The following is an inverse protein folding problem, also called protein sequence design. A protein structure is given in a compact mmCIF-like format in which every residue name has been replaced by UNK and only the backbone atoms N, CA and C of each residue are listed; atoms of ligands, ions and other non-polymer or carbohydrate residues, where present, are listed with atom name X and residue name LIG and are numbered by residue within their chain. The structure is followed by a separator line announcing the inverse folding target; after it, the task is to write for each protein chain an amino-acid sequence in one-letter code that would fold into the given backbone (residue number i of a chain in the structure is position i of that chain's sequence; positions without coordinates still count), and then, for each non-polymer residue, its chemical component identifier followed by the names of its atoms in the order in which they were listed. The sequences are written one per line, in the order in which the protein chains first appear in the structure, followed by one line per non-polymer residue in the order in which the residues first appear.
data_IF_997102539098
#
_entry.id   IF_997102539098
#
_cell.length_a   1.000
_cell.length_b   1.000
_cell.length_c   1.000
_cell.angle_alpha   90.00
_cell.angle_beta   90.00
_cell.angle_gamma   90.00
#
_symmetry.space_group_name_H-M   'P 1'
#
loop_
_entity.id
_entity.type
_entity.pdbx_description
1 polymer ?
#
# COMPACT_ATOMS: atom_id res chain seq x y z
N UNK A 1 -6.09 12.51 14.46
CA UNK A 1 -5.80 11.27 14.15
C UNK A 1 -6.53 10.93 13.02
N UNK A 2 -5.75 9.77 12.06
CA UNK A 2 -6.67 9.43 10.64
C UNK A 2 -7.41 8.24 11.16
N UNK A 3 -8.55 8.07 10.97
CA UNK A 3 -9.07 6.51 11.69
C UNK A 3 -9.71 5.70 10.71
N UNK A 4 -9.56 4.28 10.90
CA UNK A 4 -9.92 3.18 10.16
C UNK A 4 -10.97 3.34 9.75
N UNK A 5 -11.41 2.95 8.69
CA UNK A 5 -13.26 2.76 8.27
C UNK A 5 -13.58 1.76 7.83
N UNK A 6 -14.15 0.46 7.96
CA UNK A 6 -14.49 -0.45 6.70
C UNK A 6 -16.07 0.00 6.69
N UNK A 7 -16.69 -1.15 5.46
CA UNK A 7 -17.70 -1.27 4.99
C UNK A 7 -17.77 -2.79 4.09
N UNK A 8 -18.08 -3.65 4.99
CA UNK A 8 -18.03 -4.83 4.02
C UNK A 8 -16.84 -5.41 4.34
N UNK A 9 -15.97 -5.85 2.96
CA UNK A 9 -15.12 -6.23 2.78
C UNK A 9 -13.93 -4.86 2.11
N UNK A 10 -14.20 -3.69 2.61
CA UNK A 10 -13.82 -3.07 1.81
C UNK A 10 -13.15 -1.68 3.28
N UNK A 11 -12.00 -1.58 2.64
CA UNK A 11 -11.12 -1.24 4.43
C UNK A 11 -10.71 0.51 3.66
N UNK A 12 -10.88 1.67 4.47
CA UNK A 12 -10.12 2.72 4.48
C UNK A 12 -9.32 2.83 5.49
N UNK A 13 -7.94 2.76 5.13
CA UNK A 13 -6.93 2.76 6.39
C UNK A 13 -6.68 3.52 6.86
N UNK A 14 -6.05 3.64 8.37
CA UNK A 14 -5.33 4.62 9.32
C UNK A 14 -3.91 5.07 8.51
N UNK A 15 -3.33 6.20 9.23
CA UNK A 15 -1.95 6.15 8.35
C UNK A 15 -0.68 5.21 8.08
N UNK A 16 -0.21 4.91 7.18
CA UNK A 16 0.24 4.02 6.87
C UNK A 16 1.19 3.82 6.15
N UNK A 17 2.65 3.21 6.03
CA UNK A 17 4.10 3.82 5.37
C UNK A 17 3.59 2.99 3.87
N UNK A 18 4.15 4.02 2.85
CA UNK A 18 3.71 3.10 1.69
C UNK A 18 5.42 2.32 1.45
N UNK A 19 5.32 1.18 0.60
CA UNK A 19 6.78 0.35 0.47
C UNK A 19 6.37 0.17 -1.12
N UNK A 20 7.63 -0.34 -2.11
CA UNK A 20 7.50 -0.41 -3.27
C UNK A 20 6.15 0.17 -4.02
N UNK A 21 5.66 1.66 -4.33
CA UNK A 21 4.68 1.89 -4.76
C UNK A 21 4.64 1.96 -5.95
N UNK A 22 4.16 1.06 -6.51
CA UNK A 22 3.92 1.52 -7.98
C UNK A 22 2.28 2.17 -8.51
N UNK A 23 2.05 3.32 -8.24
CA UNK A 23 0.94 3.94 -7.97
C UNK A 23 0.77 4.58 -9.44
N UNK A 24 1.57 5.25 -10.24
CA UNK A 24 1.37 5.72 -11.24
C UNK A 24 1.31 5.24 -12.84
N UNK A 25 2.66 4.22 -12.60
CA UNK A 25 2.48 3.47 -13.62
C UNK A 25 2.71 1.65 -13.51
N UNK A 26 2.13 0.70 -13.72
CA UNK A 26 2.08 -0.80 -13.46
C UNK A 26 3.44 -1.09 -13.39
N UNK A 27 3.67 -1.85 -12.58
CA UNK A 27 4.56 -2.78 -12.55
C UNK A 27 4.87 -4.28 -12.70
N UNK A 28 5.29 -5.13 -13.63
CA UNK A 28 5.63 -6.38 -13.54
C UNK A 28 6.54 -7.23 -12.76
N UNK A 29 5.72 -8.39 -11.90
CA UNK A 29 6.41 -8.87 -11.02
C UNK A 29 6.33 -10.28 -11.52
N UNK A 30 7.95 -10.31 -11.90
CA UNK A 30 8.51 -12.12 -12.43
C UNK A 30 7.05 -12.60 -13.07
N UNK A 31 6.87 -12.51 -14.42
CA UNK A 31 5.75 -13.81 -15.40
C UNK A 31 4.54 -13.48 -14.63
N UNK A 32 3.75 -11.90 -14.18
CA UNK A 32 2.22 -11.84 -14.50
C UNK A 32 2.15 -10.48 -14.88
N UNK A 33 1.09 -10.08 -15.72
CA UNK A 33 0.55 -8.88 -16.30
C UNK A 33 1.17 -7.75 -14.98
N UNK A 34 1.71 -6.68 -15.56
CA UNK A 34 1.97 -5.71 -14.94
C UNK A 34 0.46 -5.16 -14.03
N UNK A 35 0.90 -4.57 -13.01
CA UNK A 35 -0.21 -3.72 -11.94
C UNK A 35 0.28 -3.23 -11.27
N UNK A 36 -0.97 -1.88 -11.26
CA UNK A 36 -0.46 -0.91 -10.24
C UNK A 36 -0.91 -1.88 -8.54
N UNK A 37 0.28 -1.64 -8.13
CA UNK A 37 0.54 -1.83 -6.74
C UNK A 37 1.63 -1.23 -5.39
N UNK A 38 1.60 -1.73 -4.06
CA UNK A 38 2.15 -0.98 -3.09
C UNK A 38 2.07 -2.27 -2.08
N UNK A 39 3.08 -2.01 -1.27
CA UNK A 39 3.43 -2.85 0.02
C UNK A 39 2.83 -1.56 1.04
N UNK A 40 2.18 -2.43 2.03
CA UNK A 40 1.26 -1.40 3.09
C UNK A 40 1.95 -1.81 3.99
N UNK A 41 2.36 -0.68 4.88
CA UNK A 41 2.92 -1.36 5.81
C UNK A 41 2.21 -0.44 7.28
N UNK A 42 1.95 -1.52 7.78
CA UNK A 42 0.59 -1.16 8.98
C UNK A 42 1.77 -1.43 10.82
N UNK A 43 1.69 0.12 11.04
CA UNK A 43 2.47 -0.19 12.66
C UNK A 43 1.64 -1.33 13.33
N UNK A 44 2.05 -2.42 14.36
CA UNK A 44 1.44 -3.01 15.12
C UNK A 44 0.77 -2.14 15.93
N UNK A 45 1.00 -0.90 16.43
CA UNK A 45 0.43 -0.49 17.44
C UNK A 45 -1.30 0.37 16.60
N UNK A 46 -1.13 0.39 15.45
CA UNK A 46 -2.57 1.01 14.69
C UNK A 46 -3.94 0.04 15.03
N UNK A 47 -3.98 -0.58 16.09
CA UNK A 47 -4.95 -1.65 16.31
C UNK A 47 -6.22 -1.30 15.83
N UNK A 48 -6.91 0.15 15.26
CA UNK A 48 -8.11 0.07 14.14
C UNK A 48 -8.12 -0.50 13.17
N UNK A 49 -6.92 0.05 12.67
CA UNK A 49 -6.82 -0.47 10.72
C UNK A 49 -6.58 -1.72 10.65
N UNK A 50 -5.72 -2.40 11.88
CA UNK A 50 -5.54 -4.14 11.82
C UNK A 50 -6.80 -4.75 12.05
N UNK A 51 -7.48 -4.58 13.23
CA UNK A 51 -9.12 -5.00 13.27
C UNK A 51 -9.65 -4.54 12.43
N UNK A 52 -9.56 -4.00 11.48
CA UNK A 52 -10.44 -3.55 10.60
C UNK A 52 -9.98 -4.03 9.25
N UNK A 53 -8.87 -4.66 9.12
CA UNK A 53 -8.40 -5.96 7.61
C UNK A 53 -8.64 -7.06 8.73
N UNK A 54 -8.35 -7.31 9.96
CA UNK A 54 -8.72 -8.82 9.69
C UNK A 54 -10.26 -9.03 10.09
N UNK A 55 -11.04 -8.35 10.41
CA UNK A 55 -12.38 -8.75 9.95
C UNK A 55 -12.99 -8.86 8.57
N UNK A 56 -12.54 -7.46 7.93
CA UNK A 56 -12.87 -7.53 6.59
C UNK A 56 -12.22 -9.06 5.52
N UNK A 57 -11.25 -9.45 6.11
CA UNK A 57 -10.88 -10.59 5.39
C UNK A 57 -11.41 -11.80 6.35
N UNK A 58 -12.13 -11.90 7.08
CA UNK A 58 -13.30 -12.71 7.93
C UNK A 58 -14.05 -12.70 7.26
N UNK A 59 -15.14 -11.30 6.81
CA UNK A 59 -15.96 -11.41 5.89
C UNK A 59 -15.80 -11.69 4.39
N UNK A 60 -14.39 -11.24 3.93
CA UNK A 60 -13.99 -11.64 2.29
C UNK A 60 -14.18 -13.54 2.43
N UNK A 61 -13.48 -14.17 3.48
CA UNK A 61 -13.69 -15.41 3.86
C UNK A 61 -14.80 -16.25 3.61
N UNK A 62 -15.88 -15.68 3.92
CA UNK A 62 -17.38 -16.33 4.78
C UNK A 62 -18.08 -16.03 2.84
N UNK A 63 -17.71 -14.62 1.98
CA UNK A 63 -18.58 -14.11 0.89
C UNK A 63 -18.03 -15.29 0.15
N UNK A 64 -16.38 -15.83 0.09
CA UNK A 64 -15.74 -16.78 -0.73
C UNK A 64 -15.93 -17.95 -0.44
N UNK A 65 -16.75 -18.69 0.45
CA UNK A 65 -16.55 -19.82 0.63
C UNK A 65 -17.02 -21.00 -1.09
N UNK A 66 -17.61 -20.57 -1.14
CA UNK A 66 -17.89 -20.78 -2.87
C UNK A 66 -17.00 -21.45 -3.37
N UNK A 67 -15.53 -20.81 -3.73
CA UNK A 67 -14.53 -20.57 -4.72
C UNK A 67 -13.35 -21.42 -4.45
N UNK A 68 -13.79 -22.04 -2.85
CA UNK A 68 -12.76 -22.48 -1.62
C UNK A 68 -13.48 -24.29 -1.88
N UNK A 69 -14.38 -24.48 -3.02
CA UNK A 69 -14.87 -25.66 -2.80
C UNK A 69 -16.70 -25.97 -1.25
N UNK A 70 -17.11 -24.75 -1.12
CA UNK A 70 -18.31 -24.96 0.38
C UNK A 70 -18.04 -24.56 1.33
N UNK A 71 -16.45 -25.26 1.84
CA UNK A 71 -15.80 -24.80 3.18
C UNK A 71 -14.82 -23.67 2.64
N UNK A 72 -14.11 -23.16 4.25
CA UNK A 72 -13.22 -22.41 4.13
C UNK A 72 -12.08 -23.66 4.52
N UNK A 73 -11.29 -23.45 3.72
CA UNK A 73 -9.73 -24.51 4.65
C UNK A 73 -8.91 -23.50 5.51
N UNK A 74 -8.31 -24.69 6.62
CA UNK A 74 -7.41 -23.92 7.45
C UNK A 74 -6.69 -23.31 7.30
N UNK A 75 -5.95 -24.01 6.63
CA UNK A 75 -4.60 -23.42 6.02
C UNK A 75 -4.96 -22.54 5.00
N UNK A 76 -5.62 -21.11 4.99
CA UNK A 76 -5.76 -20.63 3.61
C UNK A 76 -4.38 -19.09 3.44
N UNK A 77 -4.23 -18.99 2.80
CA UNK A 77 -3.37 -17.99 2.57
C UNK A 77 -4.37 -16.64 2.69
N UNK A 78 -3.82 -15.87 3.83
CA UNK A 78 -4.13 -14.20 4.36
C UNK A 78 -3.44 -13.13 3.52
N UNK A 79 -3.57 -11.82 3.37
CA UNK A 79 -2.67 -11.17 2.87
C UNK A 79 -2.02 -10.49 3.61
N UNK A 80 -2.32 -10.58 5.20
CA UNK A 80 -1.86 -9.61 6.57
C UNK A 80 -0.51 -10.37 6.73
N UNK A 81 0.95 -10.23 6.42
CA UNK A 81 1.85 -10.69 6.82
C UNK A 81 2.95 -9.68 8.08
N UNK A 82 3.48 -10.62 8.55
CA UNK A 82 4.26 -9.84 9.71
C UNK A 82 5.52 -9.34 9.03
N UNK A 83 5.82 -8.31 9.62
CA UNK A 83 7.03 -7.68 9.09
C UNK A 83 8.05 -8.45 9.74
N UNK A 84 8.08 -8.35 11.36
CA UNK A 84 9.75 -8.78 11.97
C UNK A 84 9.66 -10.13 11.91
N UNK A 85 8.81 -11.06 11.29
CA UNK A 85 8.97 -12.18 10.69
C UNK A 85 9.70 -12.22 9.36
N UNK A 86 9.21 -12.27 8.79
CA UNK A 86 8.93 -12.11 7.31
C UNK A 86 10.23 -11.32 6.61
N UNK A 87 10.73 -9.96 6.92
CA UNK A 87 11.59 -9.12 6.80
C UNK A 87 12.27 -8.69 8.36
N UNK A 88 12.85 -9.33 8.94
CA UNK A 88 14.03 -9.12 9.87
C UNK A 88 14.74 -7.91 9.66
N UNK A 89 15.53 -7.97 8.14
CA UNK A 89 16.44 -7.12 8.15
C UNK A 89 16.16 -6.01 7.72
N UNK A 90 14.80 -5.57 7.36
CA UNK A 90 14.32 -4.82 6.91
C UNK A 90 13.70 -3.16 7.73
N UNK A 91 14.76 -2.14 8.05
CA UNK A 91 14.02 -1.60 9.76
C UNK A 91 12.70 -1.09 9.07
N UNK A 92 12.52 -0.68 7.98
CA UNK A 92 10.87 -0.08 7.39
C UNK A 92 10.00 -1.10 7.74
N UNK A 93 10.23 -2.59 7.87
CA UNK A 93 8.63 -3.38 8.29
C UNK A 93 9.17 -4.17 10.04
N UNK A 94 10.19 -3.21 10.59
CA UNK A 94 10.24 -3.50 11.94
C UNK A 94 9.06 -2.86 13.04
N UNK A 95 8.25 -3.73 13.92
CA UNK A 95 7.21 -3.24 14.64
C UNK A 95 5.91 -3.33 13.83
N UNK A 96 5.75 -4.12 12.76
CA UNK A 96 4.83 -4.02 12.09
C UNK A 96 4.40 -5.35 11.03
N UNK A 97 2.76 -4.94 10.92
CA UNK A 97 2.25 -5.66 9.81
C UNK A 97 2.41 -5.13 8.28
N UNK A 98 2.15 -6.26 7.24
CA UNK A 98 2.22 -5.94 6.18
C UNK A 98 1.26 -6.57 4.99
N UNK A 99 0.86 -5.87 4.14
CA UNK A 99 -0.07 -6.45 3.08
C UNK A 99 0.60 -6.42 1.66
N UNK A 100 0.05 -6.57 0.29
CA UNK A 100 0.30 -6.33 -0.84
C UNK A 100 -0.61 -6.32 -1.41
N UNK A 101 -1.33 -4.82 -1.74
CA UNK A 101 -2.31 -4.94 -2.40
C UNK A 101 -1.78 -4.38 -4.20
N UNK A 102 -2.90 -5.26 -4.86
CA UNK A 102 -2.98 -4.79 -6.24
C UNK A 102 -4.18 -4.40 -7.14
N UNK A 103 -3.44 -3.92 -8.25
CA UNK A 103 -5.14 -3.76 -9.33
C UNK A 103 -4.35 -3.66 -11.13
N UNK A 104 -5.37 -3.78 -11.91
CA UNK A 104 -4.89 -3.76 -12.78
C UNK A 104 -5.66 -2.24 -13.30
N UNK A 105 -6.63 -1.16 -12.62
CA UNK A 105 -7.32 -0.01 -13.25
C UNK A 105 -6.25 0.58 -12.07
N UNK A 106 -6.04 1.96 -12.92
CA UNK A 106 -5.25 3.06 -12.08
C UNK A 106 -5.66 3.57 -10.81
N UNK A 107 -5.12 3.80 -9.68
CA UNK A 107 -5.86 4.05 -8.50
C UNK A 107 -5.66 5.89 -8.65
N UNK A 108 -6.91 6.01 -8.22
CA UNK A 108 -7.03 7.97 -7.69
C UNK A 108 -5.86 8.13 -6.85
N UNK A 109 -4.90 9.05 -6.59
CA UNK A 109 -4.19 9.60 -6.22
C UNK A 109 -4.72 11.16 -5.48
N UNK A 110 -4.67 11.71 -4.25
CA UNK A 110 -4.92 12.79 -4.09
C UNK A 110 -3.73 13.43 -2.87
N UNK A 111 -4.15 14.96 -2.92
CA UNK A 111 -3.60 15.03 -1.09
C UNK A 111 -4.37 14.85 -0.89
N UNK A 112 -4.32 15.24 0.77
CA UNK A 112 -4.54 15.68 2.37
C UNK A 112 -5.80 17.02 1.90
N UNK A 113 -6.43 17.61 0.92
CA UNK A 113 -7.20 18.02 0.20
C UNK A 113 -8.32 17.43 -0.31
N UNK A 114 -8.22 16.32 -0.94
CA UNK A 114 -8.49 15.54 -2.20
C UNK A 114 -8.27 15.82 -3.58
N UNK A 115 -7.70 16.97 -3.68
CA UNK A 115 -6.90 17.35 -4.74
C UNK A 115 -6.35 16.23 -5.70
N UNK A 116 -6.28 15.70 -7.07
CA UNK A 116 -5.34 15.03 -7.99
C UNK A 116 -3.90 15.28 -7.63
N UNK A 117 -3.06 14.55 -7.12
CA UNK A 117 -1.83 14.64 -7.19
C UNK A 117 -1.23 13.89 -8.67
N UNK A 118 -0.81 14.85 -9.83
CA UNK A 118 0.01 14.25 -10.80
C UNK A 118 1.19 14.05 -11.26
N UNK A 119 2.06 14.59 -10.29
CA UNK A 119 3.27 14.40 -10.17
C UNK A 119 3.59 13.46 -9.37
N UNK A 120 4.67 12.04 -10.17
CA UNK A 120 5.21 11.12 -9.82
C UNK A 120 5.94 11.18 -7.98
N UNK A 121 6.52 12.19 -8.15
CA UNK A 121 7.72 12.21 -7.33
C UNK A 121 6.63 12.54 -6.02
N UNK A 122 5.47 13.09 -5.83
CA UNK A 122 5.02 13.57 -4.57
C UNK A 122 4.14 12.26 -3.72
N UNK A 123 4.18 10.62 -4.41
CA UNK A 123 4.16 9.69 -4.24
C UNK A 123 4.87 8.96 -4.05
N UNK A 124 6.15 8.25 -3.03
CA UNK A 124 6.57 7.50 -3.47
C UNK A 124 6.94 6.49 -2.17
N UNK A 125 7.64 5.51 -2.38
CA UNK A 125 8.12 4.86 -1.34
C UNK A 125 8.66 4.96 -0.33
N UNK A 126 8.22 5.00 1.37
CA UNK A 126 8.94 5.43 1.88
C UNK A 126 7.57 6.83 3.05
N UNK A 127 6.83 7.54 1.77
CA UNK A 127 6.42 8.58 2.47
C UNK A 127 5.14 7.63 2.87
N UNK A 128 4.47 8.66 3.86
CA UNK A 128 2.76 8.07 4.55
C UNK A 128 1.51 8.48 3.97
N UNK A 129 0.81 7.46 3.89
CA UNK A 129 -0.81 7.68 3.30
C UNK A 129 -1.93 7.22 3.81
N UNK A 130 -2.99 7.10 3.12
CA UNK A 130 -4.15 5.97 3.65
C UNK A 130 -4.23 5.41 2.34
N UNK A 131 -4.78 4.30 2.29
CA UNK A 131 -5.48 3.39 0.95
C UNK A 131 -6.61 3.36 1.67
N UNK A 132 -7.99 3.06 0.32
CA UNK A 132 -8.65 2.43 0.25
C UNK A 132 -8.25 0.93 -0.51
N UNK A 133 -8.82 -0.29 0.32
CA UNK A 133 -8.52 -1.62 -0.32
C UNK A 133 -9.86 -2.34 0.28
N UNK A 134 -10.08 -3.15 -0.73
CA UNK A 134 -10.92 -4.17 -1.03
C UNK A 134 -10.49 -5.58 -0.73
N UNK A 135 -10.81 -6.41 0.24
CA UNK A 135 -10.68 -7.60 0.49
C UNK A 135 -11.42 -8.94 -0.28
N UNK A 136 -10.79 -9.90 -1.01
CA UNK A 136 -11.14 -10.77 -1.83
C UNK A 136 -10.85 -12.27 -2.14
N UNK A 137 -11.93 -13.18 -2.05
CA UNK A 137 -11.13 -14.60 -2.15
C UNK A 137 -10.58 -15.06 -3.50
N UNK A 138 -9.57 -15.64 -3.30
CA UNK A 138 -9.04 -16.09 -5.27
C UNK A 138 -8.85 -17.54 -5.15
N UNK A 139 -9.03 -18.29 -5.98
CA UNK A 139 -8.44 -19.48 -6.38
C UNK A 139 -8.07 -19.92 -7.86
N UNK A 140 -6.09 -19.55 -8.09
CA UNK A 140 -6.08 -19.11 -9.04
C UNK A 140 -4.06 -20.01 -8.79
N UNK A 141 -4.13 -21.15 -10.29
CA UNK A 141 -3.06 -21.35 -10.43
C UNK A 141 -2.64 -22.04 -9.39
N UNK A 142 -3.96 -23.04 -8.91
CA UNK A 142 -3.17 -23.94 -7.40
C UNK A 142 -3.57 -23.52 -5.98
N UNK A 143 -2.76 -21.82 -6.18
CA UNK A 143 -3.00 -21.17 -4.94
C UNK A 143 -4.55 -20.56 -4.20
N UNK A 144 -4.94 -20.85 -3.35
CA UNK A 144 -6.37 -20.38 -2.82
C UNK A 144 -6.31 -19.28 -1.64
N UNK A 145 -7.03 -18.31 -1.33
CA UNK A 145 -6.44 -16.97 -0.57
C UNK A 145 -7.14 -16.01 -0.25
N UNK A 146 -7.18 -15.22 0.33
CA UNK A 146 -7.76 -13.76 0.73
C UNK A 146 -6.70 -12.94 0.06
N UNK A 147 -6.99 -12.29 -1.17
CA UNK A 147 -6.26 -10.98 -1.52
C UNK A 147 -6.57 -9.25 -1.37
N UNK A 148 -5.70 -9.06 -1.42
CA UNK A 148 -6.04 -7.28 -1.07
C UNK A 148 -5.97 -6.56 -2.25
N UNK A 149 -7.28 -5.60 -2.76
CA UNK A 149 -7.51 -4.98 -4.19
C UNK A 149 -6.95 -3.71 -3.36
N UNK A 150 -6.36 -2.76 -4.38
CA UNK A 150 -5.69 -1.64 -4.11
C UNK A 150 -6.71 -0.44 -4.35
N UNK A 151 -7.34 0.01 -4.17
CA UNK A 151 -8.40 1.17 -4.16
C UNK A 151 -7.60 2.84 -4.70
N UNK A 152 -8.09 3.94 -4.05
CA UNK A 152 -7.19 5.21 -3.82
C UNK A 152 -6.45 5.36 -2.94
N UNK A 153 -5.47 6.13 -2.82
CA UNK A 153 -4.61 6.66 -2.18
C UNK A 153 -4.45 8.08 -1.97
N UNK A 154 -4.28 8.54 -0.64
CA UNK A 154 -4.38 9.81 -0.06
C UNK A 154 -3.04 9.80 0.13
N UNK A 155 -2.41 10.69 -0.10
CA UNK A 155 -0.86 11.33 0.31
C UNK A 155 -1.59 12.65 1.85
N UNK A 156 -0.34 11.66 2.93
CA UNK A 156 -0.58 12.47 4.51
C UNK A 156 0.28 13.01 4.57
N UNK A 157 1.71 12.89 4.49
CA UNK A 157 3.19 13.33 5.00
C UNK A 157 3.75 12.79 4.23
N UNK A 158 5.24 13.53 4.18
CA UNK A 158 6.40 13.18 3.93
C UNK A 158 7.08 11.91 4.38
N UNK A 159 8.11 11.26 4.27
CA UNK A 159 9.16 10.48 5.33
C UNK A 159 10.26 9.75 4.29
N UNK A 160 10.91 9.16 5.15
CA UNK A 160 12.48 8.83 4.97
C UNK A 160 11.88 7.77 3.34
N UNK A 161 12.98 8.20 2.57
CA UNK A 161 12.41 7.26 0.96
C UNK A 161 13.19 5.84 1.61
N UNK A 162 12.32 5.15 0.94
CA UNK A 162 13.06 3.65 0.79
C UNK A 162 13.16 2.91 -0.37
N UNK A 163 14.43 2.34 -0.39
CA UNK A 163 15.04 1.64 -1.56
C UNK A 163 16.43 2.24 -2.26
N UNK A 164 16.66 3.44 -1.56
CA UNK A 164 17.87 3.67 -1.57
C UNK A 164 17.89 5.34 -2.67
N UNK A 165 17.02 5.67 -3.16
CA UNK A 165 16.72 7.01 -4.03
C UNK A 165 16.06 8.03 -2.90
N UNK A 166 17.10 9.12 -3.35
CA UNK A 166 17.05 10.05 -2.60
C UNK A 166 15.98 11.38 -3.39
N UNK A 167 15.79 12.23 -2.99
CA UNK A 167 14.85 13.34 -3.77
C UNK A 167 16.00 14.19 -4.48
N UNK A 168 15.37 14.49 -5.70
CA UNK A 168 16.50 15.60 -6.15
C UNK A 168 16.69 16.88 -5.58
N UNK A 169 15.99 17.30 -4.76
CA UNK A 169 15.81 18.76 -3.92
C UNK A 169 16.59 18.27 -2.36
N UNK A 170 17.20 17.18 -2.15
CA UNK A 170 18.35 16.63 -1.37
C UNK A 170 19.83 16.53 -1.82
N UNK A 171 19.88 16.17 -3.33
CA UNK A 171 20.95 15.95 -4.18
C UNK A 171 21.39 17.21 -4.30
N UNK A 172 20.62 18.58 -4.99
CA UNK A 172 21.04 19.56 -5.31
C UNK A 172 20.54 20.76 -4.70
N UNK A 173 21.58 21.63 -4.40
CA UNK A 173 22.00 23.05 -4.13
C UNK A 173 20.72 23.91 -5.15
N UNK A 174 20.66 24.75 -4.64
CA UNK A 174 20.04 25.77 -5.80
C UNK A 174 21.64 26.56 -6.56
N UNK A 175 22.07 26.37 -7.77
CA UNK A 175 22.89 27.23 -8.16
C UNK A 175 22.21 28.71 -8.17
N UNK A 176 22.81 29.63 -6.96
CA UNK A 176 23.01 30.77 -7.71
C UNK A 176 23.18 31.47 -9.02
N UNK A 177 22.62 32.18 -9.21
CA UNK A 177 23.44 32.75 -11.15
C UNK A 177 23.96 33.70 -10.78
N UNK A 178 24.91 33.84 -11.19
CA UNK A 178 25.96 34.99 -11.10
C UNK A 178 24.80 35.82 -11.64
N UNK A 179 23.84 36.72 -11.06
CA UNK A 179 23.60 38.25 -11.27
C UNK A 179 24.90 38.64 -11.95
N UNK A 180 25.38 38.66 -13.05
CA UNK A 180 25.60 39.88 -13.41
C UNK A 180 25.07 40.76 -13.92
N UNK A 181 24.99 41.77 -12.90
CA UNK A 181 24.42 43.35 -12.99
C UNK A 181 25.75 43.15 -14.17
N UNK A 182 25.12 44.57 -14.88
CA UNK A 182 25.86 45.30 -15.90
C UNK A 182 25.93 44.36 -17.47
N UNK A 183 25.64 45.40 -18.65
CA UNK A 183 24.66 46.67 -18.67
C UNK A 183 23.38 46.72 -19.52
#
# INVERSE_FOLDING_TARGET
MVKAKRTGTKVTTGKVRLSYAHLFEPHAIEGNDPKYSVSVIISKDDKETLKAIKEAVNEAKEIGKGKFGGKIPPNLKTPLRDGDEERPDDEAYSNSYFLNANSKNKPGIVDINVHPILDATEVYSGCYGRLTLNFYAYSASGNKGIAAGLGNVQKLEDGEPLGGFTRAEDDFDAVEGEDNFLD
#
